data_IF_087884829585
#
_entry.id   IF_087884829585
#
_cell.length_a   1.000
_cell.length_b   1.000
_cell.length_c   1.000
_cell.angle_alpha   90.00
_cell.angle_beta   90.00
_cell.angle_gamma   90.00
#
_symmetry.space_group_name_H-M   'P 1'
#
loop_
_entity.id
_entity.type
_entity.pdbx_description
1 polymer ?
#
# COMPACT_ATOMS: atom_id res chain seq x y z
N UNK A 1 6.70 2.98 -36.58
CA UNK A 1 6.14 2.26 -35.23
C UNK A 1 5.93 0.92 -35.37
N UNK A 2 6.41 -0.22 -35.13
CA UNK A 2 5.95 -1.64 -34.81
C UNK A 2 4.79 -1.71 -33.90
N UNK A 3 3.54 -1.97 -34.40
CA UNK A 3 2.12 -2.33 -33.52
C UNK A 3 2.00 -3.76 -33.49
N UNK A 4 2.54 -4.79 -32.72
CA UNK A 4 2.45 -5.93 -32.17
C UNK A 4 1.51 -6.67 -31.57
N UNK A 5 0.40 -7.09 -32.03
CA UNK A 5 -0.96 -7.04 -31.21
C UNK A 5 -0.53 -9.02 -31.09
N UNK A 6 -1.70 -9.23 -29.60
CA UNK A 6 -1.78 -10.62 -29.32
C UNK A 6 -3.00 -10.78 -28.55
N UNK A 7 -3.87 -11.72 -29.18
CA UNK A 7 -5.16 -12.09 -28.76
C UNK A 7 -5.05 -13.24 -27.84
N UNK A 8 -5.61 -13.65 -26.27
CA UNK A 8 -5.50 -14.94 -25.70
C UNK A 8 -7.09 -15.03 -25.41
N UNK A 9 -7.68 -15.94 -25.80
CA UNK A 9 -8.62 -16.54 -25.82
C UNK A 9 -8.97 -17.29 -24.84
N UNK A 10 -10.42 -17.37 -24.59
CA UNK A 10 -10.99 -17.75 -22.89
C UNK A 10 -10.42 -19.19 -23.17
N UNK A 11 -10.01 -19.61 -21.75
CA UNK A 11 -9.28 -20.55 -21.36
C UNK A 11 -7.76 -21.09 -21.70
N UNK A 12 -7.59 -19.98 -22.84
CA UNK A 12 -5.74 -19.76 -23.26
C UNK A 12 -4.53 -19.31 -21.76
N UNK A 13 -3.46 -19.81 -21.47
CA UNK A 13 -2.31 -19.32 -21.32
C UNK A 13 -1.93 -18.97 -22.23
N UNK A 14 -0.97 -17.16 -21.59
CA UNK A 14 0.16 -17.04 -22.59
C UNK A 14 1.15 -16.52 -21.66
N UNK A 15 2.42 -16.50 -22.25
CA UNK A 15 4.06 -15.64 -22.03
C UNK A 15 4.15 -14.95 -22.78
N UNK A 16 4.55 -13.78 -22.93
CA UNK A 16 4.38 -12.62 -23.97
C UNK A 16 6.00 -11.90 -23.18
N UNK A 17 7.23 -11.87 -23.48
CA UNK A 17 8.21 -11.13 -23.72
C UNK A 17 8.47 -9.84 -24.39
N UNK A 18 8.69 -8.75 -23.58
CA UNK A 18 8.27 -7.09 -25.02
C UNK A 18 9.99 -6.68 -24.29
N UNK A 19 9.97 -6.08 -25.08
CA UNK A 19 11.48 -5.29 -24.94
C UNK A 19 11.53 -4.45 -23.95
N UNK A 20 11.95 -2.55 -24.47
CA UNK A 20 11.70 -1.48 -23.71
C UNK A 20 9.97 -1.12 -23.89
N UNK A 21 9.56 -1.34 -22.12
CA UNK A 21 8.43 -0.80 -22.23
C UNK A 21 8.15 0.89 -21.28
N UNK A 22 8.20 1.80 -21.61
CA UNK A 22 7.73 3.13 -20.55
C UNK A 22 6.82 3.22 -20.19
N UNK A 23 5.77 2.94 -20.81
CA UNK A 23 4.40 3.00 -20.43
C UNK A 23 3.11 2.15 -20.42
N UNK A 24 2.44 1.65 -19.17
CA UNK A 24 1.44 0.54 -19.34
C UNK A 24 0.46 0.96 -18.87
N UNK A 25 -0.87 0.84 -19.58
CA UNK A 25 -2.09 0.74 -19.54
C UNK A 25 -2.58 -0.25 -19.70
N UNK A 26 -3.28 -1.03 -18.54
CA UNK A 26 -4.38 -1.60 -18.24
C UNK A 26 -5.56 -1.50 -18.33
N UNK A 27 -6.41 -2.14 -18.54
CA UNK A 27 -7.96 -2.23 -18.76
C UNK A 27 -8.86 -3.36 -18.46
N UNK A 28 -9.14 -3.65 -17.08
CA UNK A 28 -10.22 -4.75 -17.10
C UNK A 28 -11.36 -4.87 -16.81
N UNK A 29 -12.09 -5.73 -16.73
CA UNK A 29 -13.68 -5.88 -16.20
C UNK A 29 -13.65 -6.50 -14.68
N UNK A 30 -12.87 -7.59 -14.88
CA UNK A 30 -12.44 -8.90 -13.65
C UNK A 30 -11.22 -9.33 -13.77
N UNK A 31 -11.18 -10.15 -12.11
CA UNK A 31 -9.93 -11.38 -11.94
C UNK A 31 -8.86 -10.73 -11.19
N UNK A 32 -7.74 -10.85 -11.79
CA UNK A 32 -6.62 -10.22 -10.81
C UNK A 32 -5.52 -9.76 -11.68
N UNK A 33 -4.96 -9.03 -11.11
CA UNK A 33 -3.34 -8.37 -12.18
C UNK A 33 -2.60 -8.00 -10.73
N UNK A 34 -1.33 -8.81 -10.72
CA UNK A 34 -0.24 -8.38 -10.12
C UNK A 34 0.91 -7.46 -11.22
N UNK A 35 1.11 -6.31 -10.59
CA UNK A 35 2.15 -5.34 -11.59
C UNK A 35 3.24 -5.39 -10.31
N UNK A 36 4.53 -5.88 -10.98
CA UNK A 36 5.64 -6.20 -10.11
C UNK A 36 7.14 -5.50 -10.56
N UNK A 37 7.97 -4.44 -10.61
CA UNK A 37 8.63 -4.09 -10.58
C UNK A 37 9.79 -4.87 -10.82
N UNK A 38 11.03 -4.21 -11.94
CA UNK A 38 11.96 -5.42 -11.09
C UNK A 38 13.47 -4.35 -12.00
N UNK A 39 14.36 -4.18 -12.44
CA UNK A 39 15.65 -3.57 -12.52
C UNK A 39 16.21 -3.80 -14.05
N UNK A 40 15.26 -4.63 -14.35
CA UNK A 40 15.31 -4.83 -16.21
C UNK A 40 14.46 -3.91 -17.35
N UNK A 41 15.29 -3.55 -17.99
CA UNK A 41 14.96 -2.98 -19.20
C UNK A 41 13.27 -3.66 -19.75
N UNK A 42 13.23 -4.51 -19.62
CA UNK A 42 12.48 -5.68 -20.63
C UNK A 42 11.07 -6.16 -19.60
N UNK A 43 9.62 -6.16 -20.48
CA UNK A 43 8.77 -6.15 -19.62
C UNK A 43 8.36 -7.89 -20.01
N UNK A 44 7.54 -8.64 -19.38
CA UNK A 44 7.15 -9.83 -19.43
C UNK A 44 5.36 -9.64 -18.75
N UNK A 45 4.51 -10.52 -19.85
CA UNK A 45 2.97 -10.24 -19.34
C UNK A 45 2.75 -11.90 -19.50
N UNK A 46 2.14 -12.24 -18.40
CA UNK A 46 1.96 -14.22 -18.07
C UNK A 46 0.35 -13.53 -17.73
N UNK A 47 -0.32 -14.47 -18.82
CA UNK A 47 -1.31 -14.53 -18.80
C UNK A 47 -2.38 -15.97 -18.45
N UNK A 48 -2.50 -16.09 -16.94
CA UNK A 48 -2.47 -16.72 -16.12
C UNK A 48 -3.92 -17.83 -16.88
N UNK A 49 -5.32 -16.90 -16.75
CA UNK A 49 -6.33 -17.38 -17.56
C UNK A 49 -7.10 -16.25 -17.89
N UNK A 50 -8.02 -16.28 -18.99
CA UNK A 50 -9.29 -16.01 -19.45
C UNK A 50 -10.32 -16.86 -19.40
N UNK A 51 -11.19 -15.43 -18.65
CA UNK A 51 -12.52 -16.09 -19.14
C UNK A 51 -13.84 -15.06 -19.51
N UNK A 52 -14.91 -15.73 -20.21
CA UNK A 52 -15.70 -14.82 -21.28
C UNK A 52 -14.71 -14.36 -22.49
N UNK A 53 -14.70 -12.89 -22.56
CA UNK A 53 -14.08 -12.38 -23.54
C UNK A 53 -12.38 -12.44 -23.58
N UNK A 54 -12.08 -12.44 -25.05
CA UNK A 54 -10.47 -12.59 -25.40
C UNK A 54 -9.96 -11.14 -24.81
N UNK A 55 -8.64 -11.20 -24.09
CA UNK A 55 -7.87 -10.61 -23.86
C UNK A 55 -6.87 -10.25 -25.04
N UNK A 56 -6.96 -8.63 -24.80
CA UNK A 56 -5.86 -8.37 -25.68
C UNK A 56 -4.63 -7.85 -25.10
N UNK A 57 -3.39 -7.92 -25.77
CA UNK A 57 -2.39 -7.13 -25.38
C UNK A 57 -1.54 -6.97 -26.89
N UNK A 58 -1.48 -5.66 -26.52
CA UNK A 58 -0.65 -4.62 -27.81
C UNK A 58 0.06 -3.53 -27.51
N UNK A 59 1.42 -4.06 -28.00
CA UNK A 59 2.71 -2.57 -28.06
C UNK A 59 2.89 -1.89 -29.11
N UNK A 60 2.62 -0.43 -28.65
CA UNK A 60 2.44 0.39 -29.66
C UNK A 60 3.80 1.13 -29.44
N UNK A 61 5.17 1.20 -30.09
CA UNK A 61 6.46 1.93 -29.72
C UNK A 61 6.73 1.19 -28.23
N UNK A 62 7.02 2.36 -27.29
CA UNK A 62 7.37 1.41 -26.17
C UNK A 62 6.03 1.57 -24.96
N UNK A 63 4.38 1.75 -25.76
CA UNK A 63 3.71 1.49 -24.62
C UNK A 63 2.86 0.18 -24.63
N UNK A 64 2.59 -0.43 -23.61
CA UNK A 64 1.86 -1.71 -23.75
C UNK A 64 0.43 -1.60 -23.34
N UNK A 65 -0.19 -2.34 -23.64
CA UNK A 65 -1.99 -1.59 -23.28
C UNK A 65 -2.14 -3.45 -23.18
N UNK A 66 -3.09 -3.44 -22.21
CA UNK A 66 -4.10 -4.48 -22.01
C UNK A 66 -5.09 -4.36 -21.38
N UNK A 67 -6.10 -4.98 -22.72
CA UNK A 67 -7.55 -4.63 -22.21
C UNK A 67 -8.63 -6.37 -22.80
N UNK A 68 -9.39 -5.57 -22.55
CA UNK A 68 -10.76 -6.98 -22.62
C UNK A 68 -11.32 -6.21 -24.18
N UNK A 69 -11.32 -7.21 -25.29
CA UNK A 69 -11.98 -6.83 -26.68
C UNK A 69 -13.35 -6.29 -26.59
N UNK A 70 -13.21 -5.38 -27.35
CA UNK A 70 -14.54 -4.70 -27.81
C UNK A 70 -14.95 -4.05 -26.10
N UNK A 71 -14.79 -3.58 -25.22
CA UNK A 71 -14.99 -2.80 -24.09
C UNK A 71 -14.59 -0.88 -24.87
N UNK A 72 -15.23 0.06 -25.06
CA UNK A 72 -15.19 1.42 -24.81
C UNK A 72 -14.92 1.94 -23.58
N UNK A 73 -14.24 2.00 -23.42
CA UNK A 73 -13.74 2.83 -21.88
C UNK A 73 -13.76 4.30 -21.67
N UNK A 74 -14.15 4.79 -22.75
CA UNK A 74 -14.48 6.31 -23.22
C UNK A 74 -15.64 6.40 -22.12
N UNK A 75 -16.67 5.96 -21.65
CA UNK A 75 -17.72 5.60 -20.72
C UNK A 75 -18.13 4.80 -19.67
N UNK A 76 -18.10 5.38 -18.92
CA UNK A 76 -17.98 4.46 -17.66
C UNK A 76 -19.62 4.25 -17.69
N UNK A 77 -20.49 4.64 -18.22
CA UNK A 77 -21.89 4.14 -18.20
C UNK A 77 -22.13 3.38 -19.35
N UNK A 78 -21.11 3.27 -19.99
CA UNK A 78 -21.69 2.18 -21.35
C UNK A 78 -20.55 0.88 -20.80
N UNK A 79 -19.37 0.86 -19.89
CA UNK A 79 -19.09 -0.14 -18.88
C UNK A 79 -20.19 -0.89 -18.21
N UNK A 80 -20.84 0.27 -16.87
CA UNK A 80 -21.58 -0.58 -16.30
C UNK A 80 -22.89 -0.92 -16.82
N UNK A 81 -23.58 -0.40 -18.19
CA UNK A 81 -24.45 -1.11 -18.73
C UNK A 81 -23.67 -2.58 -19.75
N UNK A 82 -22.71 -2.93 -20.03
CA UNK A 82 -22.09 -3.90 -20.65
C UNK A 82 -21.58 -5.24 -19.22
N UNK A 83 -21.52 -4.61 -18.42
CA UNK A 83 -21.59 -5.61 -16.78
C UNK A 83 -23.18 -7.03 -16.97
N UNK A 84 -23.27 -6.76 -18.06
CA UNK A 84 -24.72 -8.13 -17.76
C UNK A 84 -24.39 -9.03 -18.00
N UNK A 85 -23.04 -8.97 -18.35
CA UNK A 85 -22.17 -10.73 -18.91
C UNK A 85 -21.32 -10.94 -17.96
N UNK A 86 -22.02 -11.70 -16.87
CA UNK A 86 -21.14 -12.47 -15.38
C UNK A 86 -20.44 -13.41 -16.53
N UNK A 87 -18.75 -12.98 -16.64
CA UNK A 87 -17.69 -14.05 -16.95
C UNK A 87 -16.40 -13.09 -17.11
N UNK A 88 -16.15 -12.15 -17.78
CA UNK A 88 -15.18 -11.40 -18.33
C UNK A 88 -14.24 -11.38 -17.16
N UNK A 89 -13.32 -11.81 -17.16
CA UNK A 89 -11.91 -12.08 -16.16
C UNK A 89 -10.69 -12.26 -17.14
N UNK A 90 -9.42 -12.20 -16.34
CA UNK A 90 -8.65 -12.37 -16.61
C UNK A 90 -7.46 -12.17 -15.56
N UNK A 91 -6.94 -13.33 -14.90
CA UNK A 91 -5.60 -13.44 -14.09
C UNK A 91 -4.44 -13.21 -14.90
N UNK A 92 -3.75 -11.88 -14.28
CA UNK A 92 -2.24 -11.53 -14.84
C UNK A 92 -1.32 -11.49 -13.81
N UNK A 93 -0.13 -11.46 -14.63
CA UNK A 93 0.83 -11.36 -13.71
C UNK A 93 2.32 -10.65 -14.82
N UNK A 94 2.05 -9.21 -14.42
CA UNK A 94 3.16 -8.21 -15.61
C UNK A 94 4.21 -7.89 -14.33
N UNK A 95 5.27 -8.08 -15.33
CA UNK A 95 6.80 -7.62 -14.92
C UNK A 95 7.44 -6.68 -15.68
N UNK A 96 7.68 -5.65 -15.00
CA UNK A 96 7.53 -4.60 -15.56
C UNK A 96 9.04 -3.35 -14.82
N UNK A 97 9.99 -2.44 -15.43
CA UNK A 97 10.79 -1.43 -15.53
C UNK A 97 10.70 -1.12 -14.12
N UNK A 98 10.86 -0.87 -13.48
CA UNK A 98 10.99 0.22 -12.23
C UNK A 98 10.23 1.14 -12.47
N UNK A 99 10.88 2.04 -13.54
CA UNK A 99 10.43 3.25 -14.25
C UNK A 99 8.86 3.59 -15.01
N UNK A 100 8.63 2.60 -14.82
CA UNK A 100 7.14 2.08 -16.10
C UNK A 100 5.74 3.01 -15.35
N UNK A 101 5.55 4.29 -16.19
CA UNK A 101 4.25 5.25 -15.91
C UNK A 101 3.18 4.12 -15.74
N UNK A 102 2.13 4.07 -14.93
CA UNK A 102 1.43 3.00 -14.60
C UNK A 102 -0.50 3.80 -15.30
N UNK A 103 -1.43 3.05 -15.23
CA UNK A 103 -2.34 3.42 -15.56
C UNK A 103 -3.21 2.59 -15.74
N UNK A 104 -3.72 1.96 -14.87
CA UNK A 104 -5.01 0.87 -14.22
C UNK A 104 -6.20 1.51 -14.04
N UNK A 105 -7.23 0.57 -15.18
CA UNK A 105 -8.45 0.88 -14.76
C UNK A 105 -9.31 -0.36 -14.80
N UNK A 106 -10.21 -0.73 -13.90
CA UNK A 106 -10.94 -2.00 -13.56
C UNK A 106 -12.57 -1.51 -13.52
N UNK A 107 -12.92 -2.90 -13.48
CA UNK A 107 -14.41 -2.63 -12.69
C UNK A 107 -14.46 -3.28 -11.30
N UNK A 108 -14.20 -4.72 -11.11
CA UNK A 108 -14.20 -5.40 -10.28
C UNK A 108 -12.94 -6.64 -10.46
N UNK A 109 -12.17 -6.03 -10.48
CA UNK A 109 -10.43 -6.61 -10.99
C UNK A 109 -9.40 -6.09 -9.40
N UNK A 110 -9.55 -7.21 -8.20
CA UNK A 110 -8.50 -7.07 -7.82
C UNK A 110 -6.99 -6.41 -7.90
N UNK A 111 -6.10 -5.43 -7.24
CA UNK A 111 -5.01 -4.98 -8.23
C UNK A 111 -3.81 -5.50 -6.84
N UNK A 112 -2.49 -5.93 -7.67
CA UNK A 112 -1.37 -5.56 -6.53
C UNK A 112 -0.55 -4.79 -7.88
N UNK A 113 0.32 -3.60 -7.22
CA UNK A 113 1.17 -2.39 -7.67
C UNK A 113 2.47 -2.83 -6.80
N UNK A 114 3.61 -2.93 -6.82
CA UNK A 114 4.68 -3.72 -6.25
C UNK A 114 5.81 -2.71 -6.64
N UNK A 115 7.06 -2.25 -6.00
CA UNK A 115 7.85 -1.60 -6.45
C UNK A 115 8.14 -0.79 -7.80
N UNK A 116 7.27 0.40 -8.26
CA UNK A 116 7.03 0.91 -8.60
C UNK A 116 7.58 2.35 -8.28
N UNK A 117 8.72 3.26 -9.15
CA UNK A 117 9.62 4.25 -8.93
C UNK A 117 8.93 5.15 -10.25
N UNK A 118 7.68 5.03 -10.03
CA UNK A 118 7.19 6.49 -11.79
C UNK A 118 6.06 6.59 -10.58
N UNK A 119 4.68 7.64 -11.58
CA UNK A 119 3.12 7.48 -11.13
C UNK A 119 2.86 6.54 -11.48
N UNK A 120 1.79 6.62 -10.34
CA UNK A 120 0.21 5.51 -10.64
C UNK A 120 -0.72 6.34 -10.63
N UNK A 121 -1.80 6.36 -11.76
CA UNK A 121 -3.07 6.40 -11.73
C UNK A 121 -3.56 5.42 -11.95
N UNK A 122 -4.57 4.91 -10.67
CA UNK A 122 -5.28 3.78 -10.97
C UNK A 122 -6.88 4.31 -10.40
N UNK A 123 -7.87 3.07 -11.05
CA UNK A 123 -9.39 4.05 -11.02
C UNK A 123 -10.00 2.29 -11.14
N UNK A 124 -10.70 1.95 -10.18
CA UNK A 124 -11.52 0.68 -9.90
C UNK A 124 -12.86 0.95 -9.57
N UNK A 125 -13.96 0.70 -9.93
CA UNK A 125 -15.53 0.39 -9.81
C UNK A 125 -15.32 -0.36 -8.42
N UNK A 126 -14.88 -1.72 -8.22
CA UNK A 126 -14.94 -2.34 -7.39
C UNK A 126 -13.77 -3.65 -7.09
N UNK A 127 -13.59 -4.06 -6.38
CA UNK A 127 -12.03 -4.86 -6.27
C UNK A 127 -11.08 -4.10 -5.32
N UNK A 128 -10.31 -4.92 -4.52
CA UNK A 128 -9.60 -4.11 -3.53
C UNK A 128 -8.39 -4.29 -4.32
N UNK A 129 -7.11 -2.98 -3.95
CA UNK A 129 -6.23 -2.61 -4.34
C UNK A 129 -4.59 -2.43 -3.14
N UNK A 130 -3.99 -2.66 -3.75
CA UNK A 130 -2.85 -2.76 -3.04
C UNK A 130 -1.61 -2.30 -3.44
N UNK A 131 -0.77 -1.14 -2.75
CA UNK A 131 0.34 -0.20 -3.35
C UNK A 131 1.22 -0.57 -2.62
N UNK A 132 2.58 -1.58 -3.38
CA UNK A 132 3.91 -1.32 -2.18
C UNK A 132 4.99 -0.80 -2.69
N UNK A 133 5.49 0.11 -2.31
CA UNK A 133 6.93 0.44 -1.63
C UNK A 133 6.60 1.21 -3.65
N UNK A 134 5.74 1.72 -3.51
CA UNK A 134 6.37 2.79 -4.65
C UNK A 134 6.57 4.36 -4.77
N UNK A 135 7.67 4.70 -5.11
CA UNK A 135 7.95 6.25 -5.05
C UNK A 135 7.70 6.86 -6.47
N UNK A 136 6.60 7.86 -5.93
CA UNK A 136 6.11 9.24 -6.94
C UNK A 136 4.87 9.26 -6.58
N UNK A 137 3.69 10.20 -7.39
CA UNK A 137 2.72 10.16 -6.83
C UNK A 137 1.75 9.29 -7.41
N UNK A 138 0.88 9.17 -6.18
CA UNK A 138 -0.54 8.25 -6.99
C UNK A 138 -1.75 8.83 -6.96
N UNK A 139 -2.71 9.10 -8.03
CA UNK A 139 -3.99 8.90 -7.90
C UNK A 139 -4.99 8.12 -7.99
N UNK A 140 -5.77 8.06 -7.14
CA UNK A 140 -6.54 6.67 -7.12
C UNK A 140 -8.49 6.88 -7.21
N UNK A 141 -8.58 6.96 -7.57
CA UNK A 141 -10.39 6.85 -7.69
C UNK A 141 -10.74 5.57 -7.38
N UNK A 142 -12.05 5.18 -6.40
CA UNK A 142 -11.89 4.34 -5.71
C UNK A 142 -13.66 4.74 -5.92
N UNK A 143 -15.27 3.40 -6.38
CA UNK A 143 -16.35 3.97 -6.11
C UNK A 143 -16.83 2.92 -4.66
N UNK A 144 -16.43 1.34 -4.63
CA UNK A 144 -16.06 0.45 -3.64
C UNK A 144 -14.62 -0.26 -3.70
N UNK A 145 -14.52 -0.90 -2.49
CA UNK A 145 -13.29 -1.92 -2.32
C UNK A 145 -12.29 -0.90 -1.10
N UNK A 146 -11.37 -1.51 -0.68
CA UNK A 146 -10.37 -1.27 0.05
C UNK A 146 -8.99 -0.37 -0.94
N UNK A 147 -8.48 0.28 -0.68
CA UNK A 147 -7.18 0.88 -1.24
C UNK A 147 -6.13 0.81 -0.34
N UNK A 148 -5.55 -0.20 -0.06
CA UNK A 148 -4.40 -0.16 0.58
C UNK A 148 -3.00 0.30 0.26
N UNK A 149 -2.46 1.44 0.30
CA UNK A 149 -1.12 1.82 -0.09
C UNK A 149 0.26 1.91 1.44
N UNK A 150 1.46 0.90 1.00
CA UNK A 150 1.55 0.53 2.36
C UNK A 150 3.56 1.03 1.43
N UNK A 151 4.40 1.34 2.37
CA UNK A 151 6.15 1.88 1.81
C UNK A 151 6.05 2.67 0.78
N UNK A 152 5.09 3.34 1.08
CA UNK A 152 5.27 4.60 -0.45
C UNK A 152 6.01 5.87 0.33
N UNK A 153 6.40 6.74 -1.28
CA UNK A 153 7.69 7.88 -0.78
C UNK A 153 6.76 8.73 -1.75
N UNK A 154 6.26 9.55 -1.67
CA UNK A 154 5.40 10.66 -2.23
C UNK A 154 4.15 11.02 -2.14
N UNK A 155 3.34 11.51 -2.65
CA UNK A 155 1.96 12.14 -2.38
C UNK A 155 0.87 11.34 -3.26
N UNK A 156 -0.09 11.02 -1.88
CA UNK A 156 -1.45 10.32 -2.64
C UNK A 156 -2.21 11.13 -2.48
N UNK A 157 -3.27 10.23 -3.69
CA UNK A 157 -4.63 11.21 -4.10
C UNK A 157 -5.88 10.72 -3.63
N UNK A 158 -6.86 10.46 -3.60
CA UNK A 158 -7.50 9.38 -3.62
C UNK A 158 -9.16 9.73 -3.55
N UNK A 159 -9.67 9.33 -4.51
CA UNK A 159 -11.11 9.55 -4.61
C UNK A 159 -11.84 8.27 -4.00
N UNK A 160 -12.56 8.40 -3.17
CA UNK A 160 -14.04 7.03 -2.89
C UNK A 160 -15.38 7.53 -2.75
N UNK A 161 -15.94 6.57 -3.27
CA UNK A 161 -17.51 6.36 -2.94
C UNK A 161 -17.94 6.27 -1.28
N UNK A 162 -17.38 4.53 -1.33
CA UNK A 162 -17.34 3.93 -0.33
C UNK A 162 -16.40 2.62 -0.24
N UNK A 163 -15.66 3.23 0.46
CA UNK A 163 -14.67 1.71 0.74
C UNK A 163 -13.18 2.47 1.74
N UNK A 164 -12.14 1.54 2.06
CA UNK A 164 -11.90 2.20 3.39
C UNK A 164 -10.19 2.68 2.80
N UNK A 165 -9.96 2.98 3.19
CA UNK A 165 -8.32 3.87 2.32
C UNK A 165 -6.94 3.93 3.84
N UNK A 166 -6.52 3.24 3.58
CA UNK A 166 -5.16 2.77 4.55
C UNK A 166 -3.59 3.54 3.63
N UNK A 167 -3.11 4.31 3.99
CA UNK A 167 -1.74 5.01 3.55
C UNK A 167 -0.96 4.64 4.70
N UNK A 168 0.46 4.01 4.12
CA UNK A 168 1.31 4.31 5.18
C UNK A 168 3.17 4.39 4.64
N UNK A 169 3.71 5.06 4.53
CA UNK A 169 5.03 5.52 4.69
C UNK A 169 5.58 7.07 4.91
N UNK A 170 6.43 7.28 3.66
CA UNK A 170 6.81 8.46 3.44
C UNK A 170 6.25 9.55 2.95
N UNK A 171 5.07 10.04 3.06
CA UNK A 171 4.10 11.10 2.56
C UNK A 171 4.56 12.26 2.92
N UNK A 172 4.85 13.19 1.42
CA UNK A 172 5.00 13.95 1.60
C UNK A 172 3.67 14.68 1.34
N UNK A 173 2.74 14.65 1.15
CA UNK A 173 1.18 14.54 0.80
C UNK A 173 -0.06 13.70 1.11
N UNK A 174 -0.62 13.91 1.51
CA UNK A 174 -1.95 12.84 1.63
C UNK A 174 -3.47 13.96 1.55
N UNK A 175 -4.01 13.70 0.28
CA UNK A 175 -5.48 14.00 0.04
C UNK A 175 -6.18 12.71 0.19
N UNK A 176 -7.46 13.16 0.58
CA UNK A 176 -9.03 11.91 0.06
C UNK A 176 -9.83 12.88 0.34
N UNK A 177 -10.80 12.24 -0.55
CA UNK A 177 -12.35 12.68 -0.74
C UNK A 177 -12.79 11.59 -1.02
N UNK A 178 -13.86 11.51 0.54
CA UNK A 178 -14.78 10.05 -0.05
C UNK A 178 -16.06 10.33 0.52
N UNK A 179 -17.31 9.93 0.54
CA UNK A 179 -18.07 9.82 1.12
C UNK A 179 -18.81 9.36 2.05
N UNK A 180 -18.23 7.70 2.66
CA UNK A 180 -18.28 6.44 3.68
C UNK A 180 -17.28 5.79 3.22
N UNK A 181 -16.68 5.30 4.50
CA UNK A 181 -15.46 4.36 4.20
C UNK A 181 -14.27 5.21 6.02
N UNK A 182 -13.84 4.18 6.12
CA UNK A 182 -12.81 4.75 7.16
C UNK A 182 -11.38 5.17 6.22
N UNK A 183 -10.80 6.09 7.14
CA UNK A 183 -9.22 6.56 6.61
C UNK A 183 -8.40 6.75 7.27
N UNK A 184 -7.37 5.88 6.87
CA UNK A 184 -6.01 5.20 8.46
C UNK A 184 -4.99 5.84 7.40
N UNK A 185 -4.29 6.95 8.15
CA UNK A 185 -2.86 7.63 7.40
C UNK A 185 -1.50 7.05 8.40
N UNK A 186 -0.49 6.64 8.14
CA UNK A 186 0.61 6.37 8.90
C UNK A 186 1.22 7.20 8.18
N UNK A 187 1.53 8.55 8.36
CA UNK A 187 2.58 9.32 7.89
C UNK A 187 3.64 9.16 8.66
N UNK A 188 5.47 9.08 8.02
CA UNK A 188 6.44 9.13 8.29
C UNK A 188 6.98 9.95 8.10
N UNK A 189 8.43 10.82 8.55
CA UNK A 189 9.10 11.78 8.10
C UNK A 189 8.04 13.28 8.73
N UNK A 190 8.48 13.70 7.08
CA UNK A 190 7.91 15.28 7.67
C UNK A 190 6.70 15.73 6.65
N UNK A 191 5.80 15.35 6.51
CA UNK A 191 4.34 15.56 5.22
C UNK A 191 4.25 16.93 5.79
N UNK A 192 3.75 17.60 4.77
CA UNK A 192 3.40 19.24 4.28
C UNK A 192 2.21 18.88 4.56
N UNK A 193 1.14 18.39 4.12
CA UNK A 193 -0.12 18.40 4.26
C UNK A 193 -1.13 17.03 4.28
N UNK A 194 -1.73 17.14 5.33
CA UNK A 194 -2.58 15.72 5.62
C UNK A 194 -4.03 16.16 5.31
N UNK A 195 -4.67 16.13 4.40
CA UNK A 195 -6.28 16.47 4.28
C UNK A 195 -7.04 15.28 3.94
N UNK A 196 -7.79 15.58 4.30
CA UNK A 196 -9.46 14.46 4.42
C UNK A 196 -10.85 15.12 4.32
N UNK A 197 -11.72 14.96 3.46
CA UNK A 197 -12.72 15.64 3.54
C UNK A 197 -13.84 13.94 2.72
N UNK A 198 -14.68 14.14 4.36
CA UNK A 198 -15.76 12.91 3.89
C UNK A 198 -17.03 13.38 5.03
N UNK A 199 -18.15 12.65 4.18
CA UNK A 199 -19.15 12.74 4.62
C UNK A 199 -19.74 11.72 5.65
N UNK A 200 -18.95 10.88 5.85
CA UNK A 200 -19.62 10.09 6.70
C UNK A 200 -18.35 8.76 7.00
N UNK A 201 -17.42 8.07 8.24
CA UNK A 201 -16.49 7.24 8.37
C UNK A 201 -15.41 8.32 9.27
N UNK A 202 -14.67 7.31 9.92
CA UNK A 202 -13.71 7.81 10.92
C UNK A 202 -11.93 7.90 9.85
N UNK A 203 -11.54 9.22 10.61
CA UNK A 203 -10.83 9.32 10.17
C UNK A 203 -9.07 9.09 11.01
N UNK A 204 -8.25 8.62 10.79
CA UNK A 204 -7.29 8.40 12.38
C UNK A 204 -6.21 8.71 11.11
N UNK A 205 -5.35 9.51 11.71
CA UNK A 205 -4.04 9.87 12.01
C UNK A 205 -2.72 9.48 12.50
N UNK A 206 -1.83 8.98 12.35
CA UNK A 206 -0.76 8.93 12.93
C UNK A 206 0.54 9.34 12.38
N UNK A 207 1.30 10.47 13.28
CA UNK A 207 2.41 11.28 12.64
C UNK A 207 3.73 10.60 13.71
N UNK A 208 4.89 11.13 13.40
CA UNK A 208 5.86 11.06 13.97
C UNK A 208 5.91 12.07 15.42
N UNK A 209 6.17 11.43 16.69
CA UNK A 209 6.68 12.27 17.55
C UNK A 209 7.21 13.55 17.65
N UNK A 210 7.27 14.89 18.21
CA UNK A 210 7.96 16.21 17.78
C UNK A 210 7.95 16.67 16.84
N UNK A 211 6.91 15.90 15.61
CA UNK A 211 6.72 16.94 14.96
C UNK A 211 5.51 18.07 15.17
N UNK A 212 6.00 19.43 14.46
CA UNK A 212 4.86 20.26 14.71
C UNK A 212 3.61 20.26 14.12
N UNK A 213 2.40 20.40 14.67
CA UNK A 213 1.28 20.35 14.04
C UNK A 213 -0.08 21.15 13.79
N UNK A 214 -0.33 21.70 12.98
CA UNK A 214 -1.67 22.98 12.90
C UNK A 214 -2.90 22.16 12.18
N UNK A 215 -3.83 21.95 13.01
CA UNK A 215 -4.71 21.38 13.06
C UNK A 215 -6.11 22.34 12.42
N UNK A 216 -6.87 22.04 11.26
CA UNK A 216 -7.91 22.17 11.17
C UNK A 216 -9.34 21.69 10.81
N UNK A 217 -10.15 21.71 11.63
CA UNK A 217 -10.70 19.98 12.05
C UNK A 217 -12.30 20.78 11.78
N UNK A 218 -13.42 20.54 10.99
CA UNK A 218 -14.68 21.00 10.68
C UNK A 218 -15.60 19.52 10.87
N UNK A 219 -16.11 19.41 12.17
CA UNK A 219 -16.93 18.42 12.14
C UNK A 219 -18.46 18.31 12.79
N UNK A 220 -19.38 17.72 12.33
CA UNK A 220 -20.96 18.47 12.74
C UNK A 220 -21.23 17.58 13.69
N UNK A 221 -21.12 16.60 13.78
CA UNK A 221 -21.23 15.20 14.81
C UNK A 221 -19.40 13.99 14.44
N UNK A 222 -19.51 13.86 15.82
CA UNK A 222 -18.65 13.20 16.10
C UNK A 222 -17.36 13.18 16.97
N UNK A 223 -16.64 12.56 17.18
CA UNK A 223 -15.36 12.75 18.31
C UNK A 223 -14.20 13.56 17.57
N UNK A 224 -13.64 14.36 18.47
CA UNK A 224 -12.54 14.63 18.43
C UNK A 224 -11.18 14.54 19.50
N UNK A 225 -10.42 13.15 18.74
CA UNK A 225 -9.26 13.89 19.83
C UNK A 225 -7.82 13.74 18.91
N UNK A 226 -6.82 14.35 20.16
CA UNK A 226 -6.01 15.25 18.99
C UNK A 226 -4.84 14.92 20.54
N UNK A 227 -3.68 14.33 19.97
CA UNK A 227 -2.72 13.67 20.61
C UNK A 227 -2.88 12.91 22.07
N UNK A 228 -3.86 12.64 21.99
CA UNK A 228 -4.70 11.42 23.37
C UNK A 228 -5.73 13.12 24.16
N UNK A 229 -5.73 13.66 23.98
CA UNK A 229 -6.77 14.41 24.61
C UNK A 229 -8.01 14.76 23.46
N UNK A 230 -9.38 14.32 24.34
CA UNK A 230 -10.75 14.40 23.80
C UNK A 230 -10.87 16.02 23.64
N UNK A 231 -11.02 16.49 22.34
CA UNK A 231 -11.28 17.91 22.55
C UNK A 231 -13.38 17.62 22.50
N UNK A 232 -13.68 18.80 23.33
CA UNK A 232 -15.31 19.01 23.84
C UNK A 232 -15.84 19.77 23.31
N UNK A 233 -16.88 19.75 22.74
CA UNK A 233 -17.55 21.03 22.67
C UNK A 233 -17.55 21.96 21.47
N UNK A 234 -16.99 20.77 20.18
CA UNK A 234 -16.52 21.36 18.78
C UNK A 234 -17.51 21.02 17.82
N UNK A 235 -18.86 20.44 18.29
CA UNK A 235 -20.43 20.30 17.32
C UNK A 235 -20.67 21.66 16.96
N UNK A 236 -20.95 21.42 15.13
CA UNK A 236 -21.02 22.37 14.40
C UNK A 236 -20.17 23.82 14.20
N UNK A 237 -19.06 23.64 15.31
CA UNK A 237 -17.91 24.50 14.85
C UNK A 237 -16.42 24.06 14.74
N UNK A 238 -15.61 24.62 14.11
CA UNK A 238 -14.59 24.55 13.36
C UNK A 238 -13.35 24.58 14.62
N UNK A 239 -12.50 23.45 14.68
CA UNK A 239 -11.52 23.71 15.58
C UNK A 239 -10.41 23.89 14.78
N UNK A 240 -9.62 24.59 15.28
CA UNK A 240 -8.41 25.27 14.93
C UNK A 240 -7.30 25.53 16.31
N UNK A 241 -6.28 24.64 16.01
CA UNK A 241 -5.03 24.68 17.17
C UNK A 241 -4.08 24.18 16.67
N UNK A 242 -2.94 24.64 17.41
CA UNK A 242 -1.43 23.92 17.10
C UNK A 242 -0.76 23.73 18.15
N UNK A 243 0.00 22.80 17.70
CA UNK A 243 1.14 21.93 18.84
C UNK A 243 2.29 21.60 18.56
N UNK A 244 3.31 21.65 19.27
CA UNK A 244 4.24 21.90 18.68
C UNK A 244 5.19 23.72 18.10
N UNK A 245 6.61 23.41 17.86
CA UNK A 245 7.01 24.33 16.87
C UNK A 245 6.35 24.50 15.91
N UNK A 246 6.08 25.37 15.16
CA UNK A 246 5.96 25.56 13.35
C UNK A 246 7.74 26.12 12.73
N UNK A 247 8.45 26.23 13.69
CA UNK A 247 9.14 26.99 12.90
C UNK A 247 10.24 26.02 12.27
N UNK A 248 10.01 25.08 12.30
CA UNK A 248 10.79 23.92 11.50
C UNK A 248 10.49 22.49 10.84
N UNK A 249 9.93 21.59 11.65
CA UNK A 249 9.20 20.86 11.06
C UNK A 249 7.50 21.12 11.49
N UNK A 250 6.47 20.69 10.83
CA UNK A 250 5.29 20.85 11.18
C UNK A 250 4.23 20.24 9.79
N UNK A 251 3.57 19.89 10.31
CA UNK A 251 2.60 19.42 8.87
C UNK A 251 1.14 20.00 9.37
N UNK A 252 0.58 20.41 8.29
CA UNK A 252 -0.99 20.40 8.06
C UNK A 252 -2.37 19.79 7.82
N UNK A 253 -2.52 19.47 9.54
CA UNK A 253 -4.20 18.33 9.63
C UNK A 253 -5.33 18.83 8.75
N UNK A 254 -5.81 18.73 8.25
CA UNK A 254 -7.22 19.80 7.51
C UNK A 254 -8.31 18.47 7.47
N UNK A 255 -9.27 18.45 8.31
CA UNK A 255 -10.14 17.30 8.30
C UNK A 255 -11.52 18.13 8.18
N UNK A 256 -12.81 17.59 7.05
CA UNK A 256 -13.99 18.12 7.02
C UNK A 256 -15.09 16.61 7.09
N UNK A 257 -15.35 16.91 8.21
CA UNK A 257 -16.36 15.67 8.09
C UNK A 257 -17.97 16.01 8.79
N UNK A 258 -19.12 15.48 8.03
CA UNK A 258 -20.34 15.18 9.12
C UNK A 258 -20.44 14.64 9.66
N UNK A 259 -19.90 13.39 9.57
CA UNK A 259 -20.14 12.40 10.68
C UNK A 259 -19.42 11.32 11.16
N UNK A 260 -18.96 11.14 11.83
CA UNK A 260 -17.53 10.28 11.67
C UNK A 260 -16.32 10.76 13.01
N UNK A 261 -15.43 10.18 13.22
CA UNK A 261 -14.50 10.34 14.48
C UNK A 261 -12.91 10.85 13.94
N UNK A 262 -12.81 11.81 14.20
CA UNK A 262 -11.15 12.39 14.00
C UNK A 262 -10.16 12.03 15.00
N UNK A 263 -9.17 11.08 14.77
CA UNK A 263 -8.39 10.84 15.45
C UNK A 263 -6.96 11.17 15.18
N UNK A 264 -6.28 11.88 15.75
CA UNK A 264 -4.98 12.16 15.40
C UNK A 264 -3.91 11.60 16.99
N UNK A 265 -2.85 10.71 15.91
CA UNK A 265 -1.83 10.31 17.44
C UNK A 265 -0.69 10.78 17.19
N UNK A 266 0.45 10.25 18.02
CA UNK A 266 1.45 10.47 17.41
C UNK A 266 2.27 9.03 17.94
N UNK A 267 3.12 8.81 16.83
CA UNK A 267 4.16 7.58 17.29
C UNK A 267 4.78 7.85 18.21
N UNK A 268 4.94 6.51 19.13
CA UNK A 268 5.97 7.11 20.00
C UNK A 268 7.20 6.11 19.35
N UNK A 269 8.50 7.51 19.58
CA UNK A 269 9.33 6.81 19.25
C UNK A 269 10.23 4.82 19.49
N UNK A 270 10.02 4.13 18.92
CA UNK A 270 11.00 2.89 18.59
C UNK A 270 12.11 3.04 19.89
N UNK A 271 12.05 3.13 20.88
CA UNK A 271 13.40 2.51 21.72
C UNK A 271 13.77 1.64 20.81
N UNK A 272 14.73 1.14 20.66
CA UNK A 272 15.81 -0.10 19.99
C UNK A 272 16.41 -0.05 21.13
N UNK A 273 15.58 -1.36 21.95
CA UNK A 273 16.30 -1.89 23.28
C UNK A 273 17.20 -3.10 22.82
N UNK A 274 18.33 -2.08 22.50
CA UNK A 274 19.75 -2.73 22.79
C UNK A 274 20.07 -3.28 24.18
N UNK A 275 18.87 -4.40 24.37
CA UNK A 275 19.27 -5.42 24.95
C UNK A 275 20.73 -6.36 24.50
N UNK A 276 21.91 -5.19 24.73
CA UNK A 276 22.87 -6.51 24.31
C UNK A 276 22.88 -7.21 25.66
N UNK A 277 23.81 -8.38 24.85
CA UNK A 277 23.72 -9.72 26.06
C UNK A 277 24.82 -9.71 26.66
N UNK A 278 25.15 -8.95 28.37
CA UNK A 278 26.09 -9.06 28.80
C UNK A 278 26.56 -10.49 29.02
N UNK A 279 27.46 -10.26 28.38
CA UNK A 279 28.69 -11.74 28.24
C UNK A 279 29.32 -11.80 29.29
N UNK A 280 28.55 -12.48 30.18
CA UNK A 280 29.56 -13.58 31.65
C UNK A 280 30.26 -14.12 31.13
N UNK A 281 31.51 -13.80 31.31
CA UNK A 281 32.80 -14.83 30.91
C UNK A 281 33.05 -15.50 31.90
N UNK A 282 32.31 -16.78 31.84
CA UNK A 282 32.77 -17.75 32.66
C UNK A 282 34.22 -18.46 32.13
N UNK A 283 35.29 -18.07 33.23
CA UNK A 283 36.31 -18.47 33.32
C UNK A 283 36.72 -19.71 33.11
N UNK A 284 37.14 -20.45 32.15
CA UNK A 284 37.53 -21.35 31.89
C UNK A 284 39.29 -21.36 32.73
N UNK A 285 38.83 -22.40 34.14
CA UNK A 285 40.05 -22.81 34.50
C UNK A 285 40.84 -24.03 34.28
N UNK A 286 42.14 -23.72 33.53
CA UNK A 286 42.84 -24.77 33.19
C UNK A 286 42.84 -25.62 34.39
N UNK A 287 43.20 -27.34 34.11
CA UNK A 287 43.72 -28.08 35.35
C UNK A 287 45.32 -28.48 34.89
N UNK A 288 45.91 -27.69 35.40
CA UNK A 288 47.42 -28.37 35.37
C UNK A 288 47.72 -29.16 36.87
N UNK A 289 48.53 -30.29 36.98
CA UNK A 289 48.66 -30.69 37.94
C UNK A 289 49.04 -32.53 37.60
N UNK A 290 50.39 -32.73 37.13
CA UNK A 290 50.45 -34.38 36.85
C UNK A 290 50.46 -35.34 38.40
N UNK A 291 51.16 -36.46 38.29
CA UNK A 291 50.78 -37.37 39.03
C UNK A 291 51.60 -37.74 40.67
N UNK A 292 50.99 -38.28 41.61
CA UNK A 292 51.70 -38.83 42.60
C UNK A 292 51.49 -40.33 42.83
N UNK A 293 52.18 -41.26 42.60
CA UNK A 293 51.97 -42.80 43.07
C UNK A 293 51.47 -42.91 44.59
N UNK A 294 50.92 -43.94 45.08
CA UNK A 294 50.94 -45.16 46.29
C UNK A 294 50.17 -45.94 46.19
N UNK A 295 49.64 -47.10 45.90
CA UNK A 295 49.89 -48.58 46.64
C UNK A 295 48.96 -48.66 47.62
N UNK A 296 48.62 -50.40 47.26
CA UNK A 296 48.09 -51.35 48.25
C UNK A 296 46.86 -51.54 48.04
N UNK A 297 46.47 -52.90 47.23
CA UNK A 297 45.38 -53.77 47.67
C UNK A 297 45.29 -54.29 49.09
N UNK A 298 44.80 -55.30 49.10
CA UNK A 298 43.51 -55.77 48.54
C UNK A 298 42.20 -56.81 49.45
N UNK A 299 41.88 -57.35 48.69
CA UNK A 299 40.45 -58.56 49.16
C UNK A 299 39.13 -58.31 49.40
N UNK A 300 38.62 -58.48 48.87
CA UNK A 300 37.61 -59.78 49.54
C UNK A 300 36.06 -59.90 49.39
N UNK A 301 35.64 -60.42 48.77
CA UNK A 301 34.49 -60.95 49.60
C UNK A 301 32.84 -60.56 48.87
N UNK A 302 31.92 -61.77 47.74
CA UNK A 302 31.49 -62.40 48.40
C UNK A 302 29.42 -61.98 47.67
N UNK A 303 29.66 -62.50 46.65
CA UNK A 303 28.24 -63.52 47.00
C UNK A 303 26.88 -62.83 47.15
N UNK A 304 26.08 -62.61 46.14
CA UNK A 304 24.88 -63.24 45.39
C UNK A 304 24.17 -62.40 44.48
#
# INVERSE_FOLDING_TARGET
MSLEKWLVQAGESKVIDLDVVRSVKIALVGGQIDVIAHDEPTARVEVHSVGGRALKVSMEGDRLEIDHVQLRWDSIVEVVKGLGRRGDRADISLLVPRGVALKFDTVSADGLVAGLHSDARISTVGGDVVVDGLHGDIDVNTVHGELSVRNHTGRVTAHTVSGDVTAAGELTRFSVDGVSGSVFVDAEGTPDQIQANTVSGDLTVRVDEGLGARYRINTVSGTLQLDGSVVRGTFGRGYTSTTGSLDSKWVDIAANSVTGDVTVVRRSPVTASTSAPSGESAGWGSPDGGPSTDDQRPVDGGAL
#
